data_IF_810559851186
#
_entry.id   IF_810559851186
#
_cell.length_a   1.000
_cell.length_b   1.000
_cell.length_c   1.000
_cell.angle_alpha   90.00
_cell.angle_beta   90.00
_cell.angle_gamma   90.00
#
_symmetry.space_group_name_H-M   'P 1'
#
loop_
_entity.id
_entity.type
_entity.pdbx_description
1 polymer ?
#
# COMPACT_ATOMS: atom_id res chain seq x y z
N UNK A 1 39.73 6.81 -41.77
CA UNK A 1 40.62 6.21 -42.52
C UNK A 1 40.73 4.65 -42.92
N UNK A 2 40.65 4.55 -44.61
CA UNK A 2 40.63 3.50 -44.77
C UNK A 2 42.12 2.44 -45.45
N UNK A 3 42.19 1.34 -44.35
CA UNK A 3 42.97 0.10 -44.36
C UNK A 3 42.23 -1.01 -45.25
N UNK A 4 43.03 -1.55 -46.55
CA UNK A 4 42.46 -3.16 -46.64
C UNK A 4 40.85 -3.17 -46.69
N UNK A 5 40.13 -2.39 -47.87
CA UNK A 5 38.91 -2.70 -48.34
C UNK A 5 38.13 -3.75 -47.93
N UNK A 6 37.82 -3.58 -46.42
CA UNK A 6 37.08 -3.41 -45.28
C UNK A 6 35.95 -2.39 -45.23
N UNK A 7 35.10 -1.95 -44.58
CA UNK A 7 34.28 -1.17 -44.09
C UNK A 7 34.91 -1.21 -42.62
N UNK A 8 35.67 -0.32 -41.92
CA UNK A 8 36.12 -0.11 -40.84
C UNK A 8 34.92 0.61 -40.48
N UNK A 9 33.57 0.04 -39.43
CA UNK A 9 33.05 0.53 -39.07
C UNK A 9 33.44 1.64 -37.31
N UNK A 10 34.02 2.50 -37.88
CA UNK A 10 33.59 3.62 -36.34
C UNK A 10 32.88 4.74 -36.47
N UNK A 11 31.82 4.79 -36.11
CA UNK A 11 32.21 5.73 -34.43
C UNK A 11 30.84 4.73 -33.63
N UNK A 12 31.28 5.90 -32.02
CA UNK A 12 30.49 5.25 -31.14
C UNK A 12 30.18 3.98 -30.71
N UNK A 13 30.35 3.75 -29.37
CA UNK A 13 29.89 2.84 -28.37
C UNK A 13 28.21 3.21 -28.79
N UNK A 14 27.73 2.59 -28.85
CA UNK A 14 26.19 2.11 -28.62
C UNK A 14 26.43 2.99 -26.98
N UNK A 15 25.85 3.43 -26.40
CA UNK A 15 25.57 4.01 -25.30
C UNK A 15 24.35 3.17 -25.70
N UNK A 16 24.31 1.85 -25.10
CA UNK A 16 23.09 1.06 -24.78
C UNK A 16 22.52 1.99 -23.51
N UNK A 17 21.29 2.65 -23.70
CA UNK A 17 20.76 3.62 -22.78
C UNK A 17 21.00 2.83 -21.46
N UNK A 18 21.93 3.26 -20.65
CA UNK A 18 22.59 2.96 -19.65
C UNK A 18 21.17 2.72 -18.40
N UNK A 19 22.14 1.04 -18.15
CA UNK A 19 20.46 0.78 -17.18
C UNK A 19 21.06 1.66 -15.86
N UNK A 20 19.86 3.06 -16.02
CA UNK A 20 20.07 4.02 -14.80
C UNK A 20 19.15 2.90 -13.76
N UNK A 21 19.88 2.36 -13.54
CA UNK A 21 19.38 1.72 -11.80
C UNK A 21 18.88 2.77 -11.11
N UNK A 22 17.29 3.06 -10.78
CA UNK A 22 16.57 3.10 -9.95
C UNK A 22 16.29 2.67 -8.58
N UNK A 23 16.70 3.09 -7.53
CA UNK A 23 16.16 2.50 -6.19
C UNK A 23 14.89 2.70 -5.79
N UNK A 24 14.37 1.38 -5.45
CA UNK A 24 12.89 1.49 -4.49
C UNK A 24 13.70 1.08 -3.00
N UNK A 25 12.28 1.88 -2.35
CA UNK A 25 12.50 2.03 -0.82
C UNK A 25 11.11 1.62 -1.00
N UNK A 26 10.82 0.75 0.06
CA UNK A 26 9.62 0.25 0.80
C UNK A 26 9.58 0.12 2.34
N UNK A 27 8.55 0.37 3.24
CA UNK A 27 8.21 0.50 4.07
C UNK A 27 6.60 0.51 4.72
N UNK A 28 6.82 -0.38 5.56
CA UNK A 28 4.78 -0.24 6.40
C UNK A 28 5.02 0.79 7.42
N UNK A 29 4.00 1.02 7.20
CA UNK A 29 3.57 2.92 7.96
C UNK A 29 3.62 2.53 9.55
N UNK A 30 2.56 1.25 9.35
CA UNK A 30 1.65 0.58 10.53
C UNK A 30 2.25 -0.90 10.23
N UNK A 31 1.94 -1.73 11.80
CA UNK A 31 1.51 -3.39 11.63
C UNK A 31 0.44 -3.23 10.60
N UNK A 32 0.05 -4.61 10.37
CA UNK A 32 -1.26 -5.16 9.47
C UNK A 32 -0.64 -5.84 8.41
N UNK A 33 0.70 -5.78 7.85
CA UNK A 33 0.93 -6.40 6.61
C UNK A 33 1.95 -5.82 6.43
N UNK A 34 2.71 -6.29 5.30
CA UNK A 34 4.36 -6.15 4.53
C UNK A 34 3.81 -6.14 2.80
N UNK A 35 4.92 -5.33 2.35
CA UNK A 35 4.78 -5.66 0.75
C UNK A 35 5.67 -6.26 -0.18
N UNK A 36 4.80 -6.64 -1.29
CA UNK A 36 5.98 -7.72 -2.10
C UNK A 36 5.90 -6.66 -3.56
N UNK A 37 7.36 -6.33 -4.16
CA UNK A 37 7.26 -5.82 -5.18
C UNK A 37 7.96 -7.22 -6.44
N UNK A 38 7.02 -6.41 -7.66
CA UNK A 38 6.69 -7.25 -8.46
C UNK A 38 7.45 -6.05 -9.75
N UNK A 39 8.31 -6.45 -10.59
CA UNK A 39 8.89 -5.35 -11.65
C UNK A 39 8.71 -5.58 -12.64
N UNK A 40 8.23 -5.70 -13.75
CA UNK A 40 7.84 -6.26 -15.13
C UNK A 40 7.51 -7.95 -14.87
N UNK A 41 6.36 -8.00 -14.11
CA UNK A 41 6.04 -9.22 -14.04
C UNK A 41 7.01 -10.60 -13.00
N UNK A 42 7.82 -10.09 -12.47
CA UNK A 42 8.47 -10.70 -11.48
C UNK A 42 8.82 -10.47 -10.76
N UNK A 43 8.87 -11.45 -9.40
CA UNK A 43 8.92 -11.14 -8.08
C UNK A 43 10.35 -11.02 -7.54
N UNK A 44 10.54 -10.02 -7.25
CA UNK A 44 12.25 -9.13 -6.83
C UNK A 44 12.19 -9.17 -5.43
N UNK A 45 13.56 -9.65 -4.69
CA UNK A 45 13.66 -9.00 -3.53
C UNK A 45 14.73 -8.32 -3.46
N UNK A 46 15.23 -7.11 -5.01
CA UNK A 46 16.71 -7.21 -4.40
C UNK A 46 16.57 -5.45 -4.89
N UNK A 47 15.51 -4.50 -4.72
CA UNK A 47 14.83 -3.24 -4.33
C UNK A 47 15.39 -2.13 -6.01
N UNK A 48 15.85 -2.86 -6.83
CA UNK A 48 16.39 -2.60 -7.98
C UNK A 48 15.96 -2.77 -9.19
N UNK A 49 15.44 -1.42 -9.93
CA UNK A 49 14.68 -1.72 -10.96
C UNK A 49 15.16 -0.55 -12.06
N UNK A 50 14.93 -0.49 -13.14
CA UNK A 50 15.36 0.37 -14.59
C UNK A 50 14.59 1.52 -15.18
N UNK A 51 15.01 2.34 -15.28
CA UNK A 51 14.12 3.83 -15.92
C UNK A 51 13.80 2.80 -17.17
N UNK A 52 12.69 3.45 -16.73
CA UNK A 52 11.25 2.80 -18.11
C UNK A 52 10.81 1.49 -17.27
N UNK A 53 11.06 0.73 -16.71
CA UNK A 53 10.34 -0.28 -15.74
C UNK A 53 8.46 -0.06 -15.04
N UNK A 54 8.38 -1.14 -15.40
CA UNK A 54 6.58 -1.05 -14.83
C UNK A 54 6.90 -1.59 -13.30
N UNK A 55 6.31 -0.93 -12.44
CA UNK A 55 6.40 -1.59 -10.72
C UNK A 55 4.91 -1.45 -10.61
N UNK A 56 4.55 -3.12 -9.72
CA UNK A 56 3.87 -3.93 -9.46
C UNK A 56 3.68 -3.77 -7.67
N UNK A 57 3.05 -3.06 -6.29
CA UNK A 57 3.65 -3.67 -5.65
C UNK A 57 1.99 -3.98 -4.99
N UNK A 58 2.49 -4.93 -3.86
CA UNK A 58 1.75 -6.35 -3.63
C UNK A 58 1.45 -5.88 -2.45
N UNK A 59 0.34 -5.83 -1.66
CA UNK A 59 0.33 -6.02 0.42
C UNK A 59 -0.26 -7.45 0.49
N UNK A 60 0.94 -8.48 1.39
CA UNK A 60 0.08 -9.33 2.14
C UNK A 60 -0.20 -8.78 3.21
N UNK A 61 -1.11 -8.63 3.40
CA UNK A 61 -2.30 -8.73 4.51
C UNK A 61 -2.39 -9.61 5.50
N UNK A 62 -2.07 -9.30 7.21
CA UNK A 62 -2.77 -9.54 8.48
C UNK A 62 -3.72 -10.22 8.38
N UNK A 63 -4.40 -11.42 9.07
CA UNK A 63 -6.04 -11.40 8.99
C UNK A 63 -6.43 -10.21 9.66
N UNK A 64 -7.81 -10.21 9.24
CA UNK A 64 -8.72 -8.63 10.00
C UNK A 64 -7.98 -7.46 9.38
N UNK A 65 -6.87 -6.96 8.58
CA UNK A 65 -6.51 -6.08 8.12
C UNK A 65 -6.77 -5.27 6.88
N UNK A 66 -6.94 -3.95 6.77
CA UNK A 66 -6.87 -3.53 5.07
C UNK A 66 -5.97 -2.87 4.98
N UNK A 67 -6.01 -2.35 3.58
CA UNK A 67 -5.13 -1.38 3.22
C UNK A 67 -5.74 0.54 3.28
N UNK A 68 -5.32 1.09 4.58
CA UNK A 68 -5.63 2.43 4.91
C UNK A 68 -5.14 3.18 4.22
N UNK A 69 -3.91 3.73 3.86
CA UNK A 69 -3.69 4.42 2.14
C UNK A 69 -1.95 4.17 2.03
N UNK A 70 -1.90 4.35 0.72
CA UNK A 70 -0.23 4.27 0.24
C UNK A 70 0.06 5.31 -0.12
N UNK A 71 1.16 5.65 0.24
CA UNK A 71 2.07 6.81 0.47
C UNK A 71 3.59 6.91 -0.54
N UNK A 72 3.49 7.59 -2.00
CA UNK A 72 4.45 7.77 -3.21
C UNK A 72 5.71 8.89 -2.82
N UNK A 73 6.89 8.58 -2.60
CA UNK A 73 7.56 9.75 -2.53
C UNK A 73 7.08 10.50 -1.77
N UNK A 74 6.24 10.29 -1.02
CA UNK A 74 5.67 11.64 0.20
C UNK A 74 4.39 12.21 -0.30
N UNK A 75 3.62 11.57 -1.13
CA UNK A 75 2.19 12.01 -1.83
C UNK A 75 1.71 10.67 -0.98
N UNK A 76 0.42 11.12 -0.25
CA UNK A 76 -0.85 10.12 -0.40
C UNK A 76 -1.74 9.95 -1.28
N UNK A 77 -1.95 8.79 -2.00
CA UNK A 77 -2.70 8.21 -2.34
C UNK A 77 -3.89 7.68 -1.91
N UNK A 78 -5.21 8.26 -2.45
CA UNK A 78 -6.51 7.82 -1.87
C UNK A 78 -7.05 7.03 -2.53
N UNK A 79 -6.36 5.64 -2.70
CA UNK A 79 -6.74 4.17 -3.20
C UNK A 79 -6.40 2.95 -1.91
N UNK A 80 -7.30 2.24 -1.62
CA UNK A 80 -6.99 1.18 -0.72
C UNK A 80 -7.24 -0.20 -1.16
N UNK A 81 -6.71 -0.44 -2.86
CA UNK A 81 -6.78 -1.56 -3.55
C UNK A 81 -5.03 -2.13 -2.82
N UNK A 82 -5.08 -3.50 -2.39
CA UNK A 82 -3.84 -4.12 -2.85
C UNK A 82 -2.97 -4.39 -2.76
N UNK A 83 -3.61 -3.53 -4.26
CA UNK A 83 -2.16 -3.81 -5.15
C UNK A 83 -1.99 -2.12 -5.66
N UNK A 84 -0.93 -1.64 -6.02
CA UNK A 84 -0.66 0.00 -6.53
C UNK A 84 0.37 -0.41 -7.99
N UNK A 85 0.07 -0.02 -8.92
CA UNK A 85 0.81 -0.14 -10.00
C UNK A 85 1.16 1.58 -10.39
N UNK A 86 2.16 1.08 -10.80
CA UNK A 86 3.57 2.67 -11.16
C UNK A 86 3.98 2.23 -12.28
N UNK A 87 3.56 2.89 -13.79
CA UNK A 87 3.98 2.48 -15.16
C UNK A 87 5.18 3.60 -14.98
N UNK A 88 6.26 3.10 -16.21
CA UNK A 88 7.02 3.85 -16.85
C UNK A 88 7.63 4.48 -15.09
N UNK A 89 8.75 3.73 -14.29
CA UNK A 89 9.35 4.61 -13.48
C UNK A 89 10.97 5.22 -13.95
N UNK A 90 10.98 6.17 -13.39
CA UNK A 90 12.02 7.39 -13.95
C UNK A 90 13.05 8.06 -13.14
N UNK A 91 12.70 7.75 -11.63
CA UNK A 91 13.76 8.22 -10.41
C UNK A 91 13.49 7.38 -9.74
N UNK A 92 14.13 7.30 -8.38
CA UNK A 92 14.12 6.46 -7.19
C UNK A 92 12.88 6.63 -6.48
N UNK A 93 11.76 5.71 -6.18
CA UNK A 93 10.78 5.64 -5.49
C UNK A 93 10.63 5.16 -3.92
N UNK A 94 10.17 5.79 -3.21
CA UNK A 94 9.67 5.49 -1.63
C UNK A 94 7.82 5.21 -1.66
N UNK A 95 7.82 4.14 -1.02
CA UNK A 95 6.88 3.12 -1.46
C UNK A 95 6.67 3.09 -0.20
N UNK A 96 5.31 2.96 0.58
CA UNK A 96 5.07 3.25 1.36
C UNK A 96 3.05 2.62 1.97
N UNK A 97 2.87 1.89 2.72
CA UNK A 97 1.26 1.53 2.81
C UNK A 97 1.19 1.51 4.31
N UNK A 98 0.43 2.32 4.92
CA UNK A 98 -0.05 1.89 5.74
C UNK A 98 -1.40 0.98 6.25
N UNK A 99 -1.90 0.44 6.69
CA UNK A 99 -2.72 -0.95 7.31
C UNK A 99 -3.96 -0.42 8.15
N UNK A 100 -5.01 -0.69 8.47
CA UNK A 100 -5.97 -0.44 9.74
C UNK A 100 -6.38 -1.84 9.94
N UNK A 101 -6.80 -2.11 11.28
CA UNK A 101 -7.44 -3.52 11.31
C UNK A 101 -8.96 -3.13 11.31
N UNK A 102 -9.97 -4.21 11.28
CA UNK A 102 -11.31 -4.05 11.15
C UNK A 102 -12.02 -4.41 12.35
N UNK A 103 -12.86 -3.09 12.83
CA UNK A 103 -13.31 -3.17 14.16
C UNK A 103 -12.26 -2.51 15.46
N UNK A 104 -11.21 -1.90 14.98
CA UNK A 104 -10.59 -1.21 15.56
C UNK A 104 -10.78 0.40 15.22
N UNK A 105 -11.03 1.24 16.45
CA UNK A 105 -11.45 2.61 16.33
C UNK A 105 -11.09 3.69 16.95
N UNK A 106 -10.21 3.12 17.85
CA UNK A 106 -9.46 3.92 18.99
C UNK A 106 -8.41 4.05 18.31
N UNK A 107 -7.87 3.25 17.34
CA UNK A 107 -6.21 2.89 16.82
C UNK A 107 -5.63 2.03 18.11
N UNK A 108 -6.00 1.34 18.76
CA UNK A 108 -4.77 0.93 19.72
C UNK A 108 -4.31 -0.49 19.10
N UNK A 109 -4.96 -0.87 17.96
CA UNK A 109 -4.58 -2.53 17.10
C UNK A 109 -4.66 -3.55 18.12
N UNK A 110 -6.10 -3.35 18.81
CA UNK A 110 -7.00 -4.23 19.60
C UNK A 110 -8.39 -4.50 18.85
N UNK A 111 -9.01 -5.00 18.44
CA UNK A 111 -10.57 -5.21 18.86
C UNK A 111 -10.97 -5.57 19.72
N UNK A 112 -11.90 -4.58 21.05
CA UNK A 112 -11.99 -4.78 22.36
C UNK A 112 -13.57 -3.97 21.99
N UNK A 113 -13.79 -4.50 23.79
CA UNK A 113 -15.02 -3.68 23.92
C UNK A 113 -14.84 -1.77 23.85
N UNK A 114 -13.67 -1.17 24.11
CA UNK A 114 -13.54 -0.05 24.14
C UNK A 114 -14.05 0.51 22.04
N UNK A 115 -13.60 -0.28 21.49
CA UNK A 115 -13.54 0.14 19.94
C UNK A 115 -15.34 -0.26 19.99
N UNK A 116 -15.99 -0.98 20.48
CA UNK A 116 -18.00 -0.86 20.62
C UNK A 116 -17.58 -0.01 21.51
N UNK A 117 -17.47 0.86 22.28
CA UNK A 117 -18.24 1.60 23.19
C UNK A 117 -17.86 3.28 22.89
N UNK A 118 -16.66 3.27 21.53
CA UNK A 118 -15.91 4.21 20.84
C UNK A 118 -17.49 4.12 19.69
N UNK A 119 -17.64 3.31 19.19
CA UNK A 119 -18.64 3.69 18.15
C UNK A 119 -20.00 3.57 18.29
N UNK A 120 -20.18 3.39 19.75
CA UNK A 120 -21.70 3.64 19.91
C UNK A 120 -21.57 5.14 20.21
N UNK A 121 -20.65 5.64 21.20
CA UNK A 121 -20.23 7.24 21.18
C UNK A 121 -20.31 7.93 19.95
N UNK A 122 -19.43 7.58 18.43
CA UNK A 122 -19.44 7.84 17.80
C UNK A 122 -20.89 8.47 16.73
N UNK A 123 -21.60 6.95 17.20
CA UNK A 123 -23.01 7.19 16.50
C UNK A 123 -24.12 8.07 17.32
N UNK A 124 -24.01 8.07 18.53
CA UNK A 124 -24.69 9.04 19.15
C UNK A 124 -24.28 10.38 19.47
N UNK A 125 -23.49 11.10 17.89
CA UNK A 125 -22.59 12.21 18.04
C UNK A 125 -21.87 12.80 19.34
N UNK A 126 -21.60 12.01 20.78
CA UNK A 126 -21.21 12.17 21.51
C UNK A 126 -19.50 12.14 21.68
N UNK A 127 -18.99 11.71 20.24
CA UNK A 127 -17.61 12.18 20.44
C UNK A 127 -17.28 12.11 18.55
N UNK A 128 -16.02 12.08 18.51
CA UNK A 128 -15.75 12.10 16.87
C UNK A 128 -14.67 10.84 16.84
N UNK A 129 -14.34 10.05 16.12
CA UNK A 129 -12.99 9.17 15.71
C UNK A 129 -12.00 9.63 14.51
N UNK A 130 -11.18 9.48 14.58
CA UNK A 130 -10.38 9.78 13.23
C UNK A 130 -10.74 9.38 11.92
N UNK A 131 -10.11 9.10 10.58
CA UNK A 131 -10.20 8.96 9.72
C UNK A 131 -9.83 7.75 9.76
N UNK A 132 -8.93 7.32 10.02
CA UNK A 132 -8.27 5.90 10.35
C UNK A 132 -9.14 4.87 11.12
N UNK A 133 -9.89 5.37 12.11
CA UNK A 133 -10.81 4.99 12.73
C UNK A 133 -12.25 4.77 12.10
N UNK A 134 -12.74 5.57 11.32
CA UNK A 134 -13.56 5.60 10.14
C UNK A 134 -13.49 4.16 9.46
N UNK A 135 -12.28 4.01 8.98
CA UNK A 135 -12.51 2.80 7.91
C UNK A 135 -12.63 1.39 8.68
N UNK A 136 -11.68 1.73 10.09
CA UNK A 136 -11.84 0.57 10.73
C UNK A 136 -13.06 0.00 11.65
N UNK A 137 -13.76 1.25 11.48
CA UNK A 137 -15.16 1.26 11.98
C UNK A 137 -16.41 0.99 10.60
N UNK A 138 -16.10 0.81 9.44
CA UNK A 138 -16.35 0.13 8.48
C UNK A 138 -16.89 -1.04 8.43
N UNK A 139 -17.23 -1.88 8.75
CA UNK A 139 -16.49 -2.60 9.08
C UNK A 139 -17.11 -3.94 8.23
N UNK A 140 -18.72 -3.58 7.41
CA UNK A 140 -19.32 -4.45 6.06
C UNK A 140 -18.68 -3.58 4.75
N UNK A 141 -17.78 -2.38 5.06
CA UNK A 141 -17.08 -1.91 4.12
C UNK A 141 -18.24 -1.13 2.99
N UNK A 142 -18.87 -0.40 3.31
CA UNK A 142 -20.43 0.22 2.40
C UNK A 142 -20.25 1.67 2.35
N UNK A 143 -19.00 1.97 3.15
CA UNK A 143 -18.45 3.50 3.08
C UNK A 143 -18.73 4.24 3.95
N UNK A 144 -19.45 3.86 5.41
CA UNK A 144 -20.11 5.06 6.04
C UNK A 144 -20.53 3.90 7.44
N UNK A 145 -19.49 5.08 8.37
CA UNK A 145 -19.97 3.77 10.16
C UNK A 145 -21.02 3.99 10.34
N UNK A 146 -22.27 2.73 10.37
CA UNK A 146 -23.48 3.16 10.85
C UNK A 146 -23.41 1.60 11.99
N UNK A 147 -25.36 1.50 12.50
CA UNK A 147 -25.51 0.48 13.57
C UNK A 147 -25.20 -0.60 12.57
N UNK A 148 -25.30 -1.30 11.35
CA UNK A 148 -24.64 -2.13 11.11
C UNK A 148 -23.55 -2.63 11.22
N UNK A 149 -22.78 -1.72 11.27
CA UNK A 149 -21.35 -2.32 11.65
C UNK A 149 -21.15 -2.51 13.18
N UNK A 150 -22.09 -1.67 14.27
CA UNK A 150 -21.96 -1.74 15.50
C UNK A 150 -22.51 -3.12 15.92
N UNK A 151 -23.78 -3.73 15.25
CA UNK A 151 -23.80 -5.11 15.42
C UNK A 151 -22.87 -6.04 14.98
N UNK A 152 -22.27 -5.56 13.73
CA UNK A 152 -20.86 -6.68 13.77
C UNK A 152 -20.33 -6.68 14.52
N UNK A 153 -19.45 -5.77 14.61
CA UNK A 153 -18.44 -5.67 16.05
C UNK A 153 -19.08 -5.99 17.49
N UNK A 154 -20.45 -6.08 17.44
CA UNK A 154 -20.51 -7.07 18.97
C UNK A 154 -21.15 -8.46 18.85
N UNK A 155 -21.06 -8.56 17.44
CA UNK A 155 -21.72 -10.17 17.57
C UNK A 155 -20.03 -10.94 17.38
N UNK A 156 -18.98 -10.63 16.76
CA UNK A 156 -17.75 -10.78 16.79
C UNK A 156 -17.41 -10.96 17.75
N UNK A 157 -17.49 -9.94 18.48
CA UNK A 157 -16.68 -10.01 20.21
C UNK A 157 -17.40 -10.81 20.93
N UNK A 158 -18.67 -11.20 20.42
CA UNK A 158 -19.21 -12.23 21.39
C UNK A 158 -19.07 -13.71 20.91
N UNK A 159 -18.12 -13.52 19.73
CA UNK A 159 -17.76 -15.17 19.44
C UNK A 159 -18.86 -15.81 18.32
N UNK A 160 -20.19 -14.74 17.82
CA UNK A 160 -21.20 -15.48 16.71
C UNK A 160 -20.75 -14.63 15.44
N UNK A 161 -19.22 -14.75 15.09
CA UNK A 161 -18.59 -14.38 13.88
C UNK A 161 -17.21 -14.74 13.63
#
# INVERSE_FOLDING_TARGET
MLIDGQLIDSPFSEVTTGEIGVTLMNKTISQGGTLKFIVNGEVWSDLKALVGDDLTVETILDPGYRVYEWVVNGVTLNHRNSTLLLENIRSNMSISADFVLIGDLNGDYQVTATDLATMRRFLAGLDNISQKGRVGGDIDNNGTVSTTDLVRLRRRLAGLE
#
